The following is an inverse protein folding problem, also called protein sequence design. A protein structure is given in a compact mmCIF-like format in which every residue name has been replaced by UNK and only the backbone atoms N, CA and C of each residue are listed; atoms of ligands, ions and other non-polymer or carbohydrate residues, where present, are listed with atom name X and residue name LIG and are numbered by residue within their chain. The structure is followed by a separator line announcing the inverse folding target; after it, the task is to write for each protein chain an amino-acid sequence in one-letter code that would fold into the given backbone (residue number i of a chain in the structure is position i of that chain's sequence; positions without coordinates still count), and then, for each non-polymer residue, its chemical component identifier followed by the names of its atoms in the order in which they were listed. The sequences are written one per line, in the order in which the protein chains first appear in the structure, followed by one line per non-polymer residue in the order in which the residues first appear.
data_IF_715175413624
#
_entry.id   IF_715175413624
#
_cell.length_a   1.000
_cell.length_b   1.000
_cell.length_c   1.000
_cell.angle_alpha   90.00
_cell.angle_beta   90.00
_cell.angle_gamma   90.00
#
_symmetry.space_group_name_H-M   'P 1'
#
loop_
_entity.id
_entity.type
_entity.pdbx_description
1 polymer ?
#
# COMPACT_ATOMS: atom_id res chain seq x y z
N UNK A 1 7.89 7.07 26.58
CA UNK A 1 6.81 6.18 26.36
C UNK A 1 6.10 5.64 27.27
N UNK A 2 4.61 5.90 27.88
CA UNK A 2 3.59 5.24 28.91
C UNK A 2 3.80 3.67 28.52
N UNK A 3 4.20 2.38 29.18
CA UNK A 3 4.16 1.73 29.73
C UNK A 3 2.96 0.52 28.53
N UNK A 4 1.93 1.17 29.04
CA UNK A 4 0.39 0.69 28.35
C UNK A 4 0.93 0.77 26.79
N UNK A 5 1.30 2.09 26.31
CA UNK A 5 1.95 2.01 24.72
C UNK A 5 2.76 1.28 24.28
N UNK A 6 3.74 0.69 24.90
CA UNK A 6 4.79 -0.38 24.64
C UNK A 6 3.65 -1.46 24.82
N UNK A 7 3.32 -1.83 25.35
CA UNK A 7 2.76 -3.47 25.51
C UNK A 7 1.75 -3.54 24.38
N UNK A 8 0.81 -2.02 23.80
CA UNK A 8 -0.06 -2.11 22.75
C UNK A 8 0.95 -2.42 21.45
N UNK A 9 1.99 -1.11 21.09
CA UNK A 9 2.59 -1.61 20.29
C UNK A 9 3.54 -3.07 20.05
N UNK A 10 4.31 -3.33 21.13
CA UNK A 10 4.41 -5.14 21.38
C UNK A 10 3.79 -6.36 20.55
N UNK A 11 2.28 -5.67 20.67
CA UNK A 11 1.22 -6.54 20.34
C UNK A 11 1.03 -6.45 18.88
N UNK A 12 0.82 -5.07 18.41
CA UNK A 12 0.18 -4.84 17.33
C UNK A 12 1.29 -4.77 16.01
N UNK A 13 2.34 -3.95 16.79
CA UNK A 13 3.00 -4.13 15.47
C UNK A 13 3.45 -5.17 14.71
N UNK A 14 3.95 -6.50 15.19
CA UNK A 14 3.92 -7.80 14.36
C UNK A 14 2.39 -8.16 13.58
N UNK A 15 1.19 -8.22 14.10
CA UNK A 15 0.44 -8.39 12.99
C UNK A 15 0.33 -6.95 11.60
N UNK A 16 0.78 -6.23 12.38
CA UNK A 16 0.37 -5.17 11.43
C UNK A 16 1.97 -5.41 10.09
N UNK A 17 3.15 -6.04 10.21
CA UNK A 17 4.22 -6.26 10.02
C UNK A 17 3.79 -7.51 8.89
N UNK A 18 3.12 -8.42 9.61
CA UNK A 18 2.64 -9.48 8.99
C UNK A 18 1.60 -9.44 8.01
N UNK A 19 0.62 -8.18 8.10
CA UNK A 19 -0.54 -7.73 6.94
C UNK A 19 0.26 -7.63 5.83
N UNK A 20 1.93 -6.50 6.02
CA UNK A 20 2.62 -5.66 5.09
C UNK A 20 3.17 -6.30 4.04
N UNK A 21 3.60 -7.81 4.51
CA UNK A 21 4.66 -8.94 3.98
C UNK A 21 3.18 -9.91 3.11
N UNK A 22 2.04 -9.69 3.74
CA UNK A 22 0.99 -10.57 2.91
C UNK A 22 1.04 -9.62 1.48
N UNK A 23 0.64 -8.23 1.85
CA UNK A 23 0.83 -7.43 0.81
C UNK A 23 1.79 -7.75 -0.24
N UNK A 24 2.52 -7.25 -0.10
CA UNK A 24 3.87 -7.49 -0.78
C UNK A 24 4.15 -8.89 -1.51
N UNK A 25 3.94 -9.87 -0.55
CA UNK A 25 3.83 -11.23 -1.44
C UNK A 25 3.15 -11.08 -2.84
N UNK A 26 2.15 -11.03 -2.16
CA UNK A 26 0.51 -10.88 -3.62
C UNK A 26 1.27 -10.07 -4.67
N UNK A 27 1.37 -9.28 -4.44
CA UNK A 27 1.66 -8.02 -5.26
C UNK A 27 3.12 -8.08 -5.81
N UNK A 28 3.80 -8.91 -5.53
CA UNK A 28 5.75 -8.78 -5.13
C UNK A 28 5.73 -8.32 -6.87
N UNK A 29 5.73 -9.17 -7.89
CA UNK A 29 6.02 -8.46 -9.38
C UNK A 29 5.54 -7.83 -9.89
N UNK A 30 4.15 -7.15 -8.93
CA UNK A 30 4.25 -5.81 -9.62
C UNK A 30 4.64 -4.27 -8.71
N UNK A 31 5.07 -4.87 -7.44
CA UNK A 31 5.81 -3.99 -6.93
C UNK A 31 7.35 -3.67 -7.32
N UNK A 32 7.84 -4.53 -7.26
CA UNK A 32 9.43 -5.05 -7.93
C UNK A 32 9.69 -4.01 -9.48
N UNK A 33 8.08 -3.84 -9.92
CA UNK A 33 8.79 -2.88 -11.58
C UNK A 33 7.87 -1.86 -11.14
N UNK A 34 7.68 -1.42 -10.10
CA UNK A 34 7.49 0.40 -9.83
C UNK A 34 8.86 0.65 -9.13
N UNK A 35 9.94 -0.09 -8.01
CA UNK A 35 10.97 0.11 -7.70
C UNK A 35 11.54 0.73 -8.61
N UNK A 36 12.28 2.53 -8.44
CA UNK A 36 13.34 3.00 -9.84
C UNK A 36 12.57 3.49 -10.52
N UNK A 37 10.89 3.16 -10.59
CA UNK A 37 10.09 4.44 -11.95
C UNK A 37 9.64 5.37 -11.24
N UNK A 38 9.45 6.43 -12.46
CA UNK A 38 9.35 7.93 -12.51
C UNK A 38 7.57 7.32 -12.02
N UNK A 39 7.03 8.73 -11.22
CA UNK A 39 5.80 8.65 -11.07
C UNK A 39 5.63 10.38 -10.34
N UNK A 40 4.25 10.65 -10.65
CA UNK A 40 3.78 12.19 -10.45
C UNK A 40 2.85 11.95 -9.11
N UNK A 41 2.86 13.44 -8.91
CA UNK A 41 2.04 13.60 -7.71
C UNK A 41 0.97 14.05 -8.26
N UNK A 42 -0.36 14.03 -7.75
CA UNK A 42 -1.47 14.97 -8.75
C UNK A 42 -1.39 16.14 -9.26
N UNK A 43 -1.74 16.95 -10.06
CA UNK A 43 -0.88 18.00 -10.29
C UNK A 43 0.10 18.62 -9.91
N UNK A 44 1.10 17.71 -9.39
CA UNK A 44 2.73 18.30 -9.89
C UNK A 44 3.33 18.09 -10.93
N UNK A 45 4.12 19.10 -11.54
CA UNK A 45 4.91 19.20 -12.26
C UNK A 45 6.09 18.92 -12.18
N UNK A 46 6.87 18.36 -11.38
CA UNK A 46 7.55 17.40 -10.51
C UNK A 46 7.73 16.16 -10.72
N UNK A 47 8.28 15.01 -11.60
CA UNK A 47 8.54 13.88 -11.36
C UNK A 47 9.77 13.54 -10.46
N UNK A 48 9.28 12.40 -9.51
CA UNK A 48 9.57 11.45 -8.24
C UNK A 48 10.10 10.64 -8.96
N UNK A 49 11.20 9.46 -8.51
CA UNK A 49 11.29 8.29 -8.74
C UNK A 49 11.16 7.44 -7.24
N UNK A 50 10.31 6.29 -7.23
CA UNK A 50 9.92 5.91 -6.17
C UNK A 50 10.84 4.88 -5.43
N UNK A 51 10.90 4.81 -4.38
CA UNK A 51 11.60 4.04 -3.44
C UNK A 51 12.96 4.44 -3.66
N UNK A 52 13.86 4.38 -4.79
CA UNK A 52 15.33 4.42 -5.38
C UNK A 52 15.89 5.48 -6.46
N UNK A 53 16.34 5.77 -6.55
CA UNK A 53 16.90 7.37 -6.90
C UNK A 53 17.80 7.18 -8.20
N UNK A 54 17.79 7.47 -9.46
CA UNK A 54 19.00 6.95 -10.63
C UNK A 54 20.11 6.06 -9.92
N UNK A 55 20.81 7.11 -9.48
CA UNK A 55 22.13 6.51 -8.96
C UNK A 55 22.41 5.43 -8.34
N UNK A 56 21.38 4.87 -7.45
CA UNK A 56 21.00 3.46 -6.67
C UNK A 56 20.96 2.24 -7.50
N UNK A 57 20.72 2.27 -8.60
CA UNK A 57 20.76 1.55 -9.42
C UNK A 57 21.89 -0.06 -9.27
N UNK A 58 22.71 0.17 -8.74
CA UNK A 58 23.59 -1.23 -8.77
C UNK A 58 22.80 -2.19 -7.71
N UNK A 59 22.15 -1.98 -6.87
CA UNK A 59 21.76 -2.94 -5.86
C UNK A 59 20.43 -3.81 -6.28
N UNK A 60 20.02 -4.52 -6.02
CA UNK A 60 18.93 -5.64 -6.65
C UNK A 60 17.69 -4.84 -6.06
N UNK A 61 16.38 -4.40 -6.72
CA UNK A 61 15.75 -4.03 -5.75
C UNK A 61 14.50 -4.98 -5.13
N UNK A 62 14.49 -4.21 -3.68
CA UNK A 62 13.62 -5.70 -2.93
C UNK A 62 12.36 -5.20 -2.28
N UNK A 63 11.41 -5.94 -3.24
CA UNK A 63 9.82 -5.09 -2.48
C UNK A 63 9.71 -5.39 -0.71
N UNK A 64 10.18 -6.02 0.08
CA UNK A 64 10.38 -5.57 1.16
C UNK A 64 11.01 -4.66 2.31
N UNK A 65 11.68 -3.90 1.10
CA UNK A 65 12.39 -2.98 1.84
C UNK A 65 11.31 -1.23 2.41
N UNK A 66 10.16 -1.71 1.25
CA UNK A 66 9.65 -0.58 0.82
C UNK A 66 8.59 -0.72 2.34
N UNK A 67 8.36 0.42 3.04
CA UNK A 67 7.50 1.30 3.96
C UNK A 67 6.08 0.95 3.84
N UNK A 68 5.55 0.69 4.90
CA UNK A 68 3.49 0.99 4.58
C UNK A 68 2.92 2.07 4.23
N UNK A 69 3.94 3.51 4.45
CA UNK A 69 3.69 5.20 4.46
C UNK A 69 3.81 5.06 2.63
N UNK A 70 4.86 4.30 2.11
CA UNK A 70 5.31 4.10 0.31
C UNK A 70 3.91 3.16 -0.29
N UNK A 71 3.50 1.87 0.54
CA UNK A 71 2.28 1.20 0.20
C UNK A 71 1.28 2.03 0.36
N UNK A 72 0.76 2.78 1.28
CA UNK A 72 -0.67 3.62 1.14
C UNK A 72 -0.33 4.89 0.69
N UNK A 73 0.34 4.86 -0.11
CA UNK A 73 0.55 6.32 -1.08
C UNK A 73 -0.06 6.13 -2.31
N UNK A 74 0.81 4.80 -2.99
CA UNK A 74 0.43 4.28 -4.30
C UNK A 74 -0.59 4.60 -5.25
N UNK A 75 -1.85 4.18 -4.74
CA UNK A 75 -2.86 4.35 -5.35
C UNK A 75 -3.04 6.09 -5.48
N UNK A 76 -2.51 7.20 -5.41
CA UNK A 76 -2.57 9.09 -5.44
C UNK A 76 -1.58 8.85 -6.28
N UNK A 77 -0.47 8.13 -6.40
CA UNK A 77 0.86 8.46 -7.77
C UNK A 77 -0.26 8.17 -9.11
N UNK A 78 0.71 9.17 -10.27
CA UNK A 78 -0.03 8.98 -11.52
C UNK A 78 1.52 9.18 -12.27
N UNK A 79 0.86 8.13 -13.30
CA UNK A 79 2.09 7.74 -14.45
C UNK A 79 1.89 9.32 -15.55
N UNK A 80 2.76 9.96 -15.49
CA UNK A 80 2.81 10.55 -17.68
C UNK A 80 2.96 10.07 -18.44
N UNK A 81 2.42 10.17 -19.51
CA UNK A 81 2.45 9.17 -20.74
C UNK A 81 2.40 10.45 -21.80
N UNK A 82 3.61 10.98 -22.57
CA UNK A 82 2.99 12.16 -23.73
C UNK A 82 2.76 11.08 -24.71
N UNK A 83 2.07 11.57 -25.65
CA UNK A 83 1.90 11.07 -27.04
C UNK A 83 1.37 12.27 -27.58
N UNK A 84 1.79 12.34 -28.68
CA UNK A 84 1.71 13.45 -29.83
C UNK A 84 1.42 14.89 -29.40
N UNK A 85 2.64 15.28 -28.56
CA UNK A 85 2.76 16.36 -27.47
C UNK A 85 1.20 16.32 -26.36
N UNK A 86 0.94 15.58 -26.16
CA UNK A 86 -0.01 15.67 -25.32
C UNK A 86 -0.44 14.86 -24.14
N UNK A 87 -0.38 15.80 -22.84
CA UNK A 87 0.11 14.71 -21.62
C UNK A 87 -1.14 13.49 -21.04
N UNK A 88 -1.11 12.60 -21.05
CA UNK A 88 -2.53 11.80 -20.63
C UNK A 88 -1.49 11.12 -18.49
N UNK A 89 -2.24 11.31 -17.82
CA UNK A 89 -1.72 10.71 -16.46
C UNK A 89 -2.83 9.62 -16.55
N UNK A 90 -2.26 8.55 -16.24
CA UNK A 90 -2.35 6.82 -15.92
C UNK A 90 -2.31 7.24 -14.16
N UNK A 91 -3.12 5.66 -13.64
CA UNK A 91 -2.55 5.59 -12.24
C UNK A 91 -1.39 4.88 -12.32
N UNK A 92 -0.50 5.23 -11.11
CA UNK A 92 0.96 4.28 -11.19
C UNK A 92 1.04 3.02 -10.63
N UNK A 93 -0.17 2.65 -9.79
CA UNK A 93 -0.54 1.31 -8.99
C UNK A 93 -2.29 1.27 -9.15
N UNK A 94 -2.31 0.36 -9.95
CA UNK A 94 -3.97 0.05 -9.63
C UNK A 94 -3.81 -1.13 -8.15
N UNK A 95 -4.71 -0.68 -7.70
CA UNK A 95 -4.76 -1.54 -6.15
C UNK A 95 -6.45 -1.75 -6.13
N UNK A 96 -6.98 -2.71 -5.60
CA UNK A 96 -8.07 -2.97 -4.93
C UNK A 96 -8.57 -2.42 -3.82
N UNK A 97 -9.82 -1.59 -3.71
CA UNK A 97 -10.28 -0.81 -2.55
C UNK A 97 -10.02 -1.42 -1.35
N UNK A 98 -10.22 -2.53 -1.27
CA UNK A 98 -9.81 -3.21 0.13
C UNK A 98 -8.63 -2.69 0.74
N UNK A 99 -7.71 -3.41 -0.62
CA UNK A 99 -6.28 -3.18 -0.17
C UNK A 99 -5.81 -1.39 0.29
N UNK A 100 -6.01 -0.52 -0.27
CA UNK A 100 -6.31 0.83 -0.12
C UNK A 100 -6.39 0.93 1.12
N UNK A 101 -7.86 0.65 1.55
CA UNK A 101 -8.45 0.80 3.05
C UNK A 101 -7.93 0.39 3.93
N UNK A 102 -7.38 -1.01 3.86
CA UNK A 102 -6.33 -1.84 4.77
C UNK A 102 -5.19 -0.78 5.23
N UNK A 103 -4.36 -0.71 3.85
CA UNK A 103 -3.01 -0.04 3.78
C UNK A 103 -2.97 1.20 4.70
N UNK A 104 -3.79 1.60 4.16
CA UNK A 104 -4.29 3.37 4.84
C UNK A 104 -4.23 3.61 6.18
N UNK A 105 -5.45 2.13 6.59
CA UNK A 105 -5.31 2.14 8.18
C UNK A 105 -4.01 1.47 8.58
N UNK A 106 -3.44 0.71 8.28
CA UNK A 106 -1.93 0.02 9.39
C UNK A 106 -0.71 0.96 9.32
N UNK A 107 -0.57 2.06 7.51
CA UNK A 107 -0.21 3.12 7.86
C UNK A 107 -0.09 4.16 9.15
N UNK A 108 -1.25 4.94 9.21
CA UNK A 108 -1.57 5.47 10.42
C UNK A 108 -1.73 4.89 11.68
N UNK A 109 -1.47 3.58 11.86
CA UNK A 109 -1.61 2.90 13.21
C UNK A 109 -0.39 2.77 13.68
N UNK A 110 0.67 2.37 12.01
CA UNK A 110 2.01 1.92 12.77
C UNK A 110 2.63 3.45 12.63
N UNK A 111 2.63 4.22 12.17
CA UNK A 111 2.98 5.72 12.86
C UNK A 111 2.84 5.84 13.82
N UNK A 112 1.70 5.71 13.93
CA UNK A 112 1.38 6.22 16.07
C UNK A 112 2.31 5.25 16.60
N UNK A 113 2.05 3.89 16.91
CA UNK A 113 2.40 2.99 17.72
C UNK A 113 4.34 3.15 17.61
N UNK A 114 4.75 3.33 16.65
CA UNK A 114 6.17 3.31 16.99
C UNK A 114 6.57 4.97 17.46
N UNK A 115 5.73 5.96 17.29
CA UNK A 115 6.32 7.20 18.14
C UNK A 115 5.67 7.21 19.60
N UNK A 116 5.25 5.95 20.32
CA UNK A 116 4.89 6.06 21.24
C UNK A 116 3.53 6.02 21.98
N UNK A 117 2.95 6.56 20.87
CA UNK A 117 1.77 6.91 20.93
C UNK A 117 0.51 5.74 21.16
N UNK A 118 -0.52 5.51 21.72
CA UNK A 118 -1.89 5.03 21.97
C UNK A 118 -2.73 4.35 20.49
N UNK A 119 -3.28 3.43 20.76
CA UNK A 119 -4.48 3.03 19.99
C UNK A 119 -5.75 3.41 20.09
N UNK A 120 -7.12 3.80 19.87
CA UNK A 120 -8.18 3.22 20.03
C UNK A 120 -8.71 2.32 20.27
N UNK A 121 -9.39 1.47 20.83
CA UNK A 121 -10.35 0.74 21.14
C UNK A 121 -10.58 0.24 19.72
N UNK A 122 -11.48 0.81 19.10
CA UNK A 122 -12.08 0.71 17.89
C UNK A 122 -10.53 0.09 16.29
N UNK A 123 -9.97 0.78 16.82
CA UNK A 123 -8.55 0.30 16.19
C UNK A 123 -7.88 -0.90 16.35
N UNK A 124 -7.86 -0.97 17.63
CA UNK A 124 -7.52 -2.68 18.33
C UNK A 124 -8.14 -3.51 17.79
N UNK A 125 -9.67 -3.17 17.79
CA UNK A 125 -10.89 -4.45 17.63
C UNK A 125 -11.09 -4.51 15.75
N UNK A 126 -10.55 -3.70 15.23
CA UNK A 126 -10.42 -3.63 13.48
C UNK A 126 -9.09 -4.25 13.04
N UNK A 127 -8.02 -4.42 13.50
CA UNK A 127 -6.59 -4.48 13.26
C UNK A 127 -7.25 -5.95 13.81
N UNK A 128 -7.52 -6.58 15.08
CA UNK A 128 -7.37 -8.29 15.37
C UNK A 128 -8.63 -8.59 14.43
N UNK A 129 -9.94 -8.43 14.37
CA UNK A 129 -10.76 -8.83 13.70
C UNK A 129 -10.91 -8.92 12.40
N UNK A 130 -9.72 -7.94 12.04
CA UNK A 130 -9.79 -8.09 10.39
C UNK A 130 -8.65 -8.67 9.91
N UNK A 131 -7.38 -9.07 10.51
CA UNK A 131 -6.16 -9.20 10.17
C UNK A 131 -6.34 -10.87 9.59
N UNK A 132 -6.86 -12.13 10.28
CA UNK A 132 -6.69 -13.41 9.20
C UNK A 132 -8.01 -12.93 8.48
N UNK A 133 -8.88 -12.37 8.45
CA UNK A 133 -8.89 -12.26 7.09
C UNK A 133 -9.03 -11.77 5.91
N UNK A 134 -7.93 -10.67 5.82
CA UNK A 134 -7.05 -9.88 5.02
C UNK A 134 -5.95 -11.03 4.61
N UNK A 135 -4.90 -11.69 5.88
CA UNK A 135 -4.03 -12.54 5.43
C UNK A 135 -5.03 -13.74 4.27
N UNK A 136 -6.26 -14.32 4.87
CA UNK A 136 -6.94 -15.07 4.04
C UNK A 136 -7.35 -14.46 2.72
N UNK A 137 -7.74 -13.35 2.67
CA UNK A 137 -7.88 -13.04 1.11
C UNK A 137 -6.55 -13.01 0.53
N UNK A 138 -5.40 -12.52 1.31
CA UNK A 138 -3.94 -12.12 0.23
C UNK A 138 -3.01 -13.68 -0.06
N UNK A 139 -3.53 -14.51 0.66
CA UNK A 139 -3.06 -16.13 0.05
C UNK A 139 -4.05 -16.48 -0.99
N UNK A 140 -4.96 -15.78 -1.64
CA UNK A 140 -5.13 -15.83 -3.16
C UNK A 140 -6.45 -17.14 -3.37
N UNK A 141 -6.97 -17.81 -3.03
CA UNK A 141 -7.53 -19.31 -2.96
C UNK A 141 -8.85 -19.09 -4.35
N UNK A 142 -8.53 -17.39 -4.86
CA UNK A 142 -9.79 -17.06 -5.84
C UNK A 142 -8.95 -15.74 -6.81
N UNK A 143 -9.74 -16.17 -8.36
CA UNK A 143 -9.08 -15.00 -8.96
C UNK A 143 -10.25 -13.65 -8.38
N UNK A 144 -9.11 -12.39 -8.45
CA UNK A 144 -9.70 -11.79 -8.63
C UNK A 144 -9.56 -10.50 -9.59
N UNK A 145 -11.07 -9.67 -9.65
CA UNK A 145 -10.76 -8.24 -10.55
C UNK A 145 -11.35 -7.15 -10.34
N UNK A 146 -9.94 -6.26 -10.16
CA UNK A 146 -10.24 -4.90 -10.23
C UNK A 146 -11.22 -4.16 -10.64
N UNK A 147 -12.67 -3.41 -10.21
CA UNK A 147 -13.51 -3.16 -11.22
C UNK A 147 -13.63 -1.34 -11.15
N UNK A 148 -13.50 -0.75 -12.18
CA UNK A 148 -13.30 0.48 -11.70
C UNK A 148 -14.37 1.26 -11.24
N UNK A 149 -14.58 2.71 -10.36
CA UNK A 149 -15.95 2.88 -10.44
C UNK A 149 -16.63 3.69 -11.07
N UNK A 150 -17.94 3.12 -11.21
CA UNK A 150 -18.66 3.39 -12.08
C UNK A 150 -19.18 1.87 -12.97
N UNK A 151 -18.69 1.13 -13.28
CA UNK A 151 -18.81 -0.38 -14.30
C UNK A 151 -19.65 -1.43 -13.61
N UNK A 152 -20.53 -1.14 -12.17
CA UNK A 152 -21.22 -1.79 -11.44
C UNK A 152 -22.75 -2.28 -11.70
N UNK A 153 -23.18 -1.78 -13.08
CA UNK A 153 -24.22 -2.31 -13.38
C UNK A 153 -24.35 -2.80 -15.05
N UNK A 154 -24.95 -3.86 -15.41
CA UNK A 154 -24.64 -4.79 -16.54
C UNK A 154 -23.61 -5.93 -16.59
N UNK A 155 -23.93 -6.75 -15.38
CA UNK A 155 -22.98 -7.91 -15.99
C UNK A 155 -23.35 -9.26 -14.74
N UNK A 156 -24.61 -10.17 -14.88
CA UNK A 156 -25.30 -10.60 -16.06
C UNK A 156 -26.39 -11.44 -15.36
N UNK A 157 -27.59 -11.37 -15.86
CA UNK A 157 -28.54 -12.37 -15.64
C UNK A 157 -28.50 -13.32 -16.87
#
# INVERSE_FOLDING_TARGET
MNDDNRRLAEKFLPLIEEERRAFIRAEHGRLLRLIGAEYWRPRGEKAYFFHRGAEEEALPADPYELSLGELAMLPGLEKRVERLGTYSYLAFFQMFPRDRERLAFLSGLWLRLTKGLGCTEAEAERLTGGHDGYLAWKRGDTVRVIVPEGWGAHACN
#
